data_IF_919184800552
#
_entry.id   IF_919184800552
#
_cell.length_a   1.000
_cell.length_b   1.000
_cell.length_c   1.000
_cell.angle_alpha   90.00
_cell.angle_beta   90.00
_cell.angle_gamma   90.00
#
_symmetry.space_group_name_H-M   'P 1'
#
loop_
_entity.id
_entity.type
_entity.pdbx_description
1 polymer ?
#
# COMPACT_ATOMS: atom_id res chain seq x y z
N UNK A 1 34.62 -7.61 0.05
CA UNK A 1 34.77 -6.90 -1.33
C UNK A 1 34.09 -7.91 -2.58
N UNK A 2 34.48 -9.55 -2.32
CA UNK A 2 33.67 -10.71 -3.39
C UNK A 2 32.25 -10.89 -2.94
N UNK A 3 31.78 -10.63 -1.77
CA UNK A 3 30.58 -10.74 -1.52
C UNK A 3 29.27 -10.24 -2.25
N UNK A 4 29.97 -8.92 -2.19
CA UNK A 4 29.09 -7.11 -2.74
C UNK A 4 28.99 -7.35 -3.97
N UNK A 5 30.21 -7.58 -5.05
CA UNK A 5 30.11 -7.95 -6.36
C UNK A 5 28.75 -9.21 -6.29
N UNK A 6 28.95 -10.40 -5.78
CA UNK A 6 27.92 -11.36 -6.10
C UNK A 6 26.51 -10.93 -5.94
N UNK A 7 26.42 -10.16 -4.90
CA UNK A 7 25.33 -9.43 -4.58
C UNK A 7 25.29 -7.99 -5.44
N UNK A 8 25.43 -7.12 -6.07
CA UNK A 8 25.37 -6.45 -7.49
C UNK A 8 24.93 -7.14 -8.52
N UNK A 9 25.59 -8.48 -8.91
CA UNK A 9 25.35 -8.69 -9.99
C UNK A 9 24.32 -9.89 -10.17
N UNK A 10 23.83 -10.31 -8.95
CA UNK A 10 22.66 -11.01 -8.27
C UNK A 10 21.34 -9.83 -8.72
N UNK A 11 21.33 -8.60 -7.88
CA UNK A 11 20.22 -7.32 -8.15
C UNK A 11 20.20 -7.20 -9.74
N UNK A 12 21.41 -6.83 -10.69
CA UNK A 12 21.28 -6.88 -12.21
C UNK A 12 20.68 -8.02 -12.76
N UNK A 13 20.46 -9.04 -12.80
CA UNK A 13 19.85 -10.16 -13.16
C UNK A 13 18.56 -10.39 -12.75
N UNK A 14 18.41 -10.24 -11.84
CA UNK A 14 16.81 -10.07 -11.15
C UNK A 14 16.02 -8.86 -12.18
N UNK A 15 16.68 -7.59 -12.16
CA UNK A 15 15.82 -6.67 -12.38
C UNK A 15 15.68 -6.92 -14.14
N UNK A 16 16.86 -7.46 -15.11
CA UNK A 16 16.66 -7.57 -16.31
C UNK A 16 15.47 -8.75 -16.70
N UNK A 17 15.46 -10.24 -15.38
CA UNK A 17 14.33 -10.70 -15.77
C UNK A 17 13.11 -10.13 -15.18
N UNK A 18 12.60 -9.46 -14.32
CA UNK A 18 11.56 -8.72 -14.29
C UNK A 18 11.72 -7.87 -15.03
N UNK A 19 11.88 -6.84 -15.95
CA UNK A 19 11.99 -6.18 -17.32
C UNK A 19 11.52 -7.37 -18.57
N UNK A 20 12.07 -8.02 -18.67
CA UNK A 20 12.18 -9.18 -19.98
C UNK A 20 10.32 -9.50 -19.55
N UNK A 21 10.20 -9.99 -18.33
CA UNK A 21 8.74 -10.78 -17.98
C UNK A 21 7.84 -9.46 -18.25
N UNK A 22 7.85 -8.57 -18.03
CA UNK A 22 7.03 -7.53 -17.68
C UNK A 22 7.08 -6.60 -18.92
N UNK A 23 7.96 -7.43 -19.84
CA UNK A 23 7.65 -6.50 -21.58
C UNK A 23 6.96 -7.51 -22.16
N UNK A 24 6.79 -8.92 -21.91
CA UNK A 24 6.10 -10.02 -22.63
C UNK A 24 4.89 -10.34 -22.06
N UNK A 25 4.25 -10.04 -20.81
CA UNK A 25 3.15 -10.04 -20.20
C UNK A 25 2.11 -9.59 -20.96
N UNK A 26 0.88 -9.74 -21.18
CA UNK A 26 -0.41 -9.10 -21.74
C UNK A 26 -1.32 -8.74 -20.73
N UNK A 27 -1.87 -7.68 -20.47
CA UNK A 27 -2.73 -7.49 -19.29
C UNK A 27 -3.70 -8.30 -19.24
N UNK A 28 -3.94 -9.38 -19.79
CA UNK A 28 -4.96 -10.54 -19.33
C UNK A 28 -3.88 -11.82 -18.58
N UNK A 29 -3.02 -11.62 -18.66
CA UNK A 29 -1.55 -12.74 -17.89
C UNK A 29 -1.39 -11.92 -17.27
N UNK A 30 -0.76 -10.31 -16.69
CA UNK A 30 -0.69 -10.33 -15.99
C UNK A 30 -1.05 -10.55 -14.74
N UNK A 31 -1.95 -10.58 -13.84
CA UNK A 31 -2.60 -11.23 -12.57
C UNK A 31 -2.30 -12.25 -12.45
N UNK A 32 -2.27 -13.18 -13.07
CA UNK A 32 -1.27 -14.40 -12.43
C UNK A 32 0.40 -14.20 -12.46
N UNK A 33 0.69 -13.71 -13.21
CA UNK A 33 2.06 -13.77 -13.35
C UNK A 33 2.87 -12.70 -12.58
N UNK A 34 1.86 -11.62 -11.84
CA UNK A 34 2.37 -10.76 -10.91
C UNK A 34 3.25 -10.62 -10.14
N UNK A 35 3.08 -11.71 -9.05
CA UNK A 35 4.14 -12.06 -8.28
C UNK A 35 5.92 -12.26 -8.65
N UNK A 36 5.86 -13.02 -10.08
CA UNK A 36 6.90 -13.42 -10.73
C UNK A 36 7.91 -12.57 -11.08
N UNK A 37 7.07 -11.46 -11.84
CA UNK A 37 7.45 -10.55 -12.46
C UNK A 37 7.58 -9.35 -10.92
N UNK A 38 7.36 -8.92 -10.15
CA UNK A 38 7.20 -7.82 -8.78
C UNK A 38 8.43 -8.28 -7.95
N UNK A 39 8.75 -9.78 -7.72
CA UNK A 39 9.31 -10.29 -7.11
C UNK A 39 11.53 -10.21 -7.72
N UNK A 40 11.14 -10.24 -9.17
CA UNK A 40 12.30 -10.17 -9.47
C UNK A 40 12.52 -8.25 -9.93
N UNK A 41 11.59 -7.39 -9.67
CA UNK A 41 11.90 -5.85 -10.24
C UNK A 41 12.09 -5.55 -8.43
N UNK A 42 11.61 -5.79 -7.44
CA UNK A 42 12.23 -5.69 -6.21
C UNK A 42 13.10 -6.50 -5.63
N UNK A 43 13.91 -7.20 -5.90
CA UNK A 43 15.08 -7.58 -5.56
C UNK A 43 16.29 -6.41 -6.50
N UNK A 44 16.12 -5.78 -7.82
CA UNK A 44 16.43 -5.40 -8.43
C UNK A 44 16.14 -3.70 -8.36
N UNK A 45 15.40 -3.79 -7.88
CA UNK A 45 15.03 -2.18 -7.46
C UNK A 45 15.82 -1.06 -7.18
N UNK A 46 16.76 -1.24 -6.37
CA UNK A 46 18.02 -0.25 -5.93
C UNK A 46 19.09 0.66 -7.01
N UNK A 47 19.28 -0.75 -8.17
CA UNK A 47 19.56 -0.13 -9.78
C UNK A 47 18.64 0.53 -10.67
N UNK A 48 17.75 0.54 -10.22
CA UNK A 48 16.61 1.63 -11.24
C UNK A 48 16.94 3.18 -11.30
N UNK A 49 17.35 3.86 -11.89
CA UNK A 49 17.53 5.03 -11.61
C UNK A 49 16.42 5.97 -12.33
N UNK A 50 15.34 5.10 -13.17
CA UNK A 50 14.57 6.29 -13.80
C UNK A 50 13.21 5.88 -12.99
N UNK A 51 12.65 7.54 -13.07
CA UNK A 51 11.71 7.54 -12.09
C UNK A 51 10.17 7.34 -12.33
N UNK A 52 10.21 7.13 -13.66
CA UNK A 52 8.49 6.46 -14.35
C UNK A 52 9.04 4.64 -13.93
N UNK A 53 10.08 4.42 -14.52
CA UNK A 53 10.31 2.79 -14.19
C UNK A 53 9.76 2.73 -12.46
N UNK A 54 10.69 3.41 -11.51
CA UNK A 54 9.90 3.56 -9.86
C UNK A 54 8.57 3.15 -9.99
N UNK A 55 8.14 4.30 -10.29
CA UNK A 55 6.73 4.60 -10.36
C UNK A 55 5.80 3.39 -11.25
N UNK A 56 6.21 3.18 -11.87
CA UNK A 56 5.44 1.48 -12.64
C UNK A 56 5.54 0.39 -11.77
N UNK A 57 7.39 0.39 -11.14
CA UNK A 57 7.00 -1.07 -9.98
C UNK A 57 6.51 -0.59 -8.78
N UNK A 58 6.10 0.83 -8.13
CA UNK A 58 5.33 0.93 -7.57
C UNK A 58 3.24 0.56 -7.53
N UNK A 59 3.30 0.68 -8.84
CA UNK A 59 2.15 0.14 -9.20
C UNK A 59 1.68 -1.36 -9.51
N UNK A 60 3.07 -1.82 -9.90
CA UNK A 60 2.58 -3.88 -9.83
C UNK A 60 2.97 -3.66 -8.27
N UNK A 61 3.72 -3.11 -7.87
CA UNK A 61 3.75 -3.89 -6.01
C UNK A 61 2.21 -3.46 -5.38
N UNK A 62 1.57 -2.26 -5.93
CA UNK A 62 0.31 -2.27 -5.74
C UNK A 62 -0.30 -3.59 -5.69
N UNK A 63 -1.25 -3.93 -7.03
CA UNK A 63 -1.66 -4.89 -7.88
C UNK A 63 -0.95 -5.95 -7.20
N UNK A 64 0.10 -6.64 -6.99
CA UNK A 64 0.63 -7.68 -6.03
C UNK A 64 0.09 -7.43 -4.61
N UNK A 65 0.06 -6.84 -4.14
CA UNK A 65 -0.40 -6.71 -2.44
C UNK A 65 -1.64 -7.17 -2.52
N UNK A 66 -2.02 -6.43 -3.20
CA UNK A 66 -3.88 -6.42 -3.52
C UNK A 66 -4.11 -7.53 -3.46
N UNK A 67 -3.22 -8.32 -4.76
CA UNK A 67 -3.89 -9.96 -4.58
C UNK A 67 -3.29 -10.51 -3.34
N UNK A 68 -2.22 -10.71 -3.07
CA UNK A 68 -1.77 -11.34 -1.39
C UNK A 68 -2.72 -11.05 -0.43
N UNK A 69 -3.29 -9.58 -0.26
CA UNK A 69 -4.05 -9.46 0.72
C UNK A 69 -5.57 -10.24 0.34
N UNK A 70 -5.95 -10.13 -0.69
CA UNK A 70 -7.20 -11.11 -1.34
C UNK A 70 -6.98 -12.57 -1.03
N UNK A 71 -5.75 -13.11 -0.89
CA UNK A 71 -5.48 -14.20 -0.26
C UNK A 71 -5.07 -15.03 1.00
N UNK A 72 -5.31 -13.38 1.94
CA UNK A 72 -5.35 -13.51 3.26
C UNK A 72 -3.87 -13.67 3.74
N UNK A 73 -2.48 -13.68 2.84
CA UNK A 73 -1.23 -13.23 3.16
C UNK A 73 -0.73 -11.80 3.47
N UNK A 74 -1.43 -11.60 4.51
CA UNK A 74 -1.12 -9.52 5.11
C UNK A 74 0.13 -9.36 4.94
N UNK A 75 0.83 -10.73 5.90
CA UNK A 75 2.00 -10.37 6.25
C UNK A 75 3.16 -9.70 4.99
N UNK A 76 2.84 -10.62 4.10
CA UNK A 76 3.55 -10.78 2.53
C UNK A 76 3.51 -9.47 1.90
N UNK A 77 2.17 -9.12 2.05
CA UNK A 77 1.83 -8.14 1.07
C UNK A 77 2.23 -6.31 2.30
N UNK A 78 2.02 -6.76 3.53
CA UNK A 78 3.03 -5.67 3.77
C UNK A 78 4.53 -5.88 3.39
N UNK A 79 4.98 -6.58 3.90
CA UNK A 79 6.59 -6.73 3.57
C UNK A 79 7.41 -6.86 1.97
N UNK A 80 6.51 -7.87 1.30
CA UNK A 80 6.76 -7.97 0.02
C UNK A 80 6.81 -6.97 -0.99
N UNK A 81 5.36 -6.25 -1.09
CA UNK A 81 4.46 -5.06 -1.95
C UNK A 81 4.20 -3.93 -1.74
N UNK A 82 3.69 -4.08 -0.54
CA UNK A 82 3.09 -2.61 0.04
C UNK A 82 4.05 -1.88 0.50
N UNK A 83 5.33 -2.22 1.44
CA UNK A 83 6.40 -1.42 1.96
C UNK A 83 7.62 -0.97 0.64
N UNK A 84 7.82 -2.01 -0.55
CA UNK A 84 8.94 -1.76 -1.19
C UNK A 84 8.10 -0.86 -2.60
N UNK A 85 6.91 -0.84 -2.25
CA UNK A 85 6.00 0.05 -3.12
C UNK A 85 6.21 1.24 -3.02
N UNK A 86 6.13 1.77 -1.78
CA UNK A 86 6.21 3.06 -1.22
C UNK A 86 7.34 3.61 -0.97
N UNK A 87 8.55 2.81 -1.03
CA UNK A 87 10.27 2.79 -1.19
C UNK A 87 10.29 3.41 -2.14
N UNK A 88 9.74 3.25 -3.20
CA UNK A 88 10.42 3.70 -4.44
C UNK A 88 9.67 4.71 -5.13
N UNK A 89 8.72 5.15 -4.72
CA UNK A 89 7.58 6.34 -4.77
C UNK A 89 8.86 7.32 -4.57
N UNK A 90 8.35 8.87 -5.61
CA UNK A 90 9.14 10.07 -5.37
C UNK A 90 8.31 10.64 -4.02
N UNK A 91 9.68 11.82 -3.53
CA UNK A 91 9.82 12.49 -2.50
C UNK A 91 8.40 13.27 -2.25
N UNK A 92 7.90 13.44 -3.57
CA UNK A 92 6.54 14.39 -3.88
C UNK A 92 5.36 13.36 -4.44
N UNK A 93 5.22 12.22 -4.08
CA UNK A 93 4.17 11.47 -4.94
C UNK A 93 2.91 11.83 -4.53
N UNK A 94 2.64 12.12 -3.19
CA UNK A 94 1.36 13.11 -2.96
C UNK A 94 0.83 14.21 -3.61
N UNK A 95 1.36 14.65 -4.23
CA UNK A 95 1.17 15.67 -4.91
C UNK A 95 1.17 15.15 -6.81
N UNK A 96 2.68 14.47 -7.29
CA UNK A 96 2.76 13.94 -8.86
C UNK A 96 2.01 12.63 -9.05
N UNK A 97 1.72 11.76 -8.11
CA UNK A 97 1.35 10.37 -8.03
C UNK A 97 -0.22 9.93 -6.80
N UNK A 98 -1.05 11.10 -6.59
CA UNK A 98 -1.27 11.14 -6.05
C UNK A 98 -2.08 9.42 -5.86
N UNK A 99 -2.93 9.37 -6.38
CA UNK A 99 -4.22 7.87 -6.62
C UNK A 99 -3.11 7.15 -6.03
N UNK A 100 -2.08 6.27 -6.37
CA UNK A 100 -1.34 5.27 -6.62
C UNK A 100 -1.06 5.62 -4.40
N UNK A 101 -0.42 6.43 -4.52
CA UNK A 101 0.07 7.11 -3.10
C UNK A 101 -0.71 6.93 -2.37
N UNK A 102 -2.12 7.16 -2.37
CA UNK A 102 -3.17 7.11 -1.40
C UNK A 102 -3.51 5.41 -1.60
N UNK A 103 -3.75 4.37 -2.42
CA UNK A 103 -3.68 3.77 -2.39
C UNK A 103 -2.77 2.47 -1.97
N UNK A 104 -1.69 3.19 -1.81
CA UNK A 104 -0.76 2.19 -1.30
C UNK A 104 -0.55 2.43 0.35
N UNK A 105 -0.48 3.72 1.10
CA UNK A 105 -0.32 3.64 2.06
C UNK A 105 -2.03 3.06 2.38
N UNK A 106 -3.30 3.30 1.73
CA UNK A 106 -4.52 2.61 2.55
C UNK A 106 -4.52 1.01 2.42
N UNK A 107 -4.40 0.68 1.46
CA UNK A 107 -3.91 -1.28 1.55
C UNK A 107 -2.80 -1.14 2.62
N UNK A 108 -1.82 -0.74 2.88
CA UNK A 108 -0.43 -1.09 3.93
C UNK A 108 -1.06 -0.76 5.50
N UNK A 109 -2.32 0.34 5.59
CA UNK A 109 -2.57 0.65 6.68
C UNK A 109 -3.45 -0.57 7.55
N UNK A 110 -4.66 -1.18 6.35
CA UNK A 110 -4.93 -2.37 6.26
C UNK A 110 -4.43 -3.03 6.91
N UNK A 111 -3.24 -3.81 6.05
CA UNK A 111 -2.88 -4.52 6.48
C UNK A 111 -2.09 -4.69 7.85
N UNK A 112 -1.64 -3.34 8.41
CA UNK A 112 -0.88 -3.41 9.25
C UNK A 112 -2.19 -3.79 10.74
N UNK A 113 -2.99 -3.19 10.52
CA UNK A 113 -4.12 -3.32 11.27
C UNK A 113 -4.33 -4.78 11.49
N UNK A 114 -4.43 -5.92 10.22
CA UNK A 114 -5.23 -6.98 10.21
C UNK A 114 -3.83 -8.19 10.81
N UNK A 115 -2.19 -7.58 10.52
CA UNK A 115 -1.84 -8.51 10.76
C UNK A 115 -1.31 -7.87 13.30
N UNK A 116 -2.40 -7.17 13.40
CA UNK A 116 -2.24 -6.66 14.91
C UNK A 116 -1.38 -5.55 15.00
N UNK A 117 -0.75 -4.69 14.53
CA UNK A 117 0.28 -3.88 14.12
C UNK A 117 -0.37 -2.32 14.32
N UNK A 118 -1.74 -2.58 15.57
CA UNK A 118 -2.58 -1.17 15.45
C UNK A 118 -2.06 -0.12 15.98
N UNK A 119 -0.94 0.32 16.32
CA UNK A 119 -0.20 1.46 16.61
C UNK A 119 0.26 2.21 14.92
N UNK A 120 1.14 1.53 14.41
CA UNK A 120 1.12 1.51 13.16
C UNK A 120 0.28 1.64 12.18
N UNK A 121 -0.57 0.87 11.79
CA UNK A 121 -2.30 1.11 11.26
C UNK A 121 -2.73 2.70 11.59
N UNK A 122 -2.56 3.02 12.81
CA UNK A 122 -3.13 4.95 13.35
C UNK A 122 -2.41 5.59 12.75
N UNK A 123 -1.38 5.28 13.06
CA UNK A 123 -0.42 6.67 12.18
C UNK A 123 -0.33 6.51 11.17
N UNK A 124 -0.50 5.58 10.26
CA UNK A 124 -0.47 5.48 8.68
C UNK A 124 -2.16 6.39 8.15
N UNK A 125 -3.21 6.03 8.96
CA UNK A 125 -4.50 6.75 8.72
C UNK A 125 -4.38 7.70 9.50
N UNK A 126 -3.74 8.43 9.92
CA UNK A 126 -3.61 9.76 10.36
C UNK A 126 -2.72 10.53 9.15
N UNK A 127 -2.00 10.08 8.87
CA UNK A 127 -1.05 10.43 7.73
C UNK A 127 -2.28 10.58 5.99
N UNK A 128 -3.14 9.67 6.40
CA UNK A 128 -3.63 9.23 4.67
C UNK A 128 -4.66 10.68 4.95
N UNK A 129 -5.21 10.67 6.15
CA UNK A 129 -6.20 11.72 6.49
C UNK A 129 -5.63 13.12 6.17
N UNK A 130 -4.11 13.23 6.17
CA UNK A 130 -4.07 14.54 6.60
C UNK A 130 -3.62 15.20 5.11
N UNK A 131 -3.24 14.00 4.38
CA UNK A 131 -2.92 14.08 2.69
C UNK A 131 -4.15 14.26 2.24
N UNK A 132 -5.02 13.59 2.37
CA UNK A 132 -6.74 13.38 1.91
C UNK A 132 -6.98 14.98 1.40
N UNK A 133 -7.11 14.96 -0.40
CA UNK A 133 -7.50 16.16 -1.59
C UNK A 133 -9.10 16.38 -1.66
N UNK A 134 -9.29 14.97 -0.79
CA UNK A 134 -11.23 15.53 -1.00
C UNK A 134 -12.36 14.72 0.48
N UNK A 135 -12.85 15.17 0.87
CA UNK A 135 -14.29 14.39 1.45
C UNK A 135 -14.27 12.93 1.48
N UNK A 136 -14.56 12.53 0.30
CA UNK A 136 -15.14 11.83 -0.06
C UNK A 136 -13.76 10.65 0.32
N UNK A 137 -12.19 11.43 0.04
CA UNK A 137 -11.31 9.88 0.37
C UNK A 137 -10.91 9.94 2.09
N UNK A 138 -11.84 11.41 2.80
CA UNK A 138 -11.18 10.94 4.16
C UNK A 138 -12.51 10.17 4.63
N UNK A 139 -13.71 9.94 3.92
CA UNK A 139 -15.07 8.95 4.43
C UNK A 139 -14.62 7.90 3.99
N UNK A 140 -14.04 7.43 2.79
CA UNK A 140 -13.23 6.39 2.46
C UNK A 140 -12.30 5.43 3.87
N UNK A 141 -11.31 6.84 4.45
CA UNK A 141 -10.52 6.45 5.62
C UNK A 141 -11.49 5.75 6.87
N UNK A 142 -12.24 6.89 7.33
CA UNK A 142 -13.21 7.08 8.32
C UNK A 142 -13.91 5.23 8.25
N UNK A 143 -14.47 4.69 6.87
CA UNK A 143 -15.48 3.81 6.53
C UNK A 143 -14.33 2.38 6.89
N UNK A 144 -13.00 2.17 6.66
CA UNK A 144 -12.12 1.11 6.85
C UNK A 144 -11.87 0.86 7.95
N UNK A 145 -11.15 2.44 8.75
CA UNK A 145 -11.26 2.28 9.82
C UNK A 145 -12.11 1.53 10.91
N UNK A 146 -13.76 2.43 10.45
CA UNK A 146 -14.73 1.41 11.53
C UNK A 146 -14.84 0.19 10.90
N UNK A 147 -14.82 -0.60 9.62
CA UNK A 147 -14.93 -1.53 9.74
C UNK A 147 -14.30 -2.82 10.33
N UNK A 148 -12.55 -2.57 10.23
CA UNK A 148 -11.62 -3.18 11.09
C UNK A 148 -11.59 -3.09 12.68
N UNK A 149 -12.18 -1.76 13.40
CA UNK A 149 -12.66 -2.09 14.56
C UNK A 149 -14.14 -2.73 15.04
N UNK A 150 -14.90 -2.55 14.36
CA UNK A 150 -16.34 -3.62 14.51
C UNK A 150 -16.03 -4.77 14.48
N UNK A 151 -15.14 -5.24 13.57
CA UNK A 151 -14.50 -6.70 13.74
C UNK A 151 -13.95 -6.97 14.75
N UNK A 152 -13.08 -6.65 15.41
CA UNK A 152 -12.35 -6.39 16.88
C UNK A 152 -13.33 -6.64 17.94
N UNK A 153 -14.84 -6.17 17.99
CA UNK A 153 -15.91 -6.38 18.58
C UNK A 153 -15.51 -4.92 19.42
N UNK A 154 -14.41 -3.61 19.13
CA UNK A 154 -14.34 -2.62 20.03
C UNK A 154 -15.48 -1.28 19.71
N UNK A 155 -16.87 -1.56 19.68
CA UNK A 155 -17.64 -0.75 19.56
C UNK A 155 -17.37 0.66 20.05
N UNK A 156 -17.31 0.86 21.13
CA UNK A 156 -16.88 1.95 21.77
C UNK A 156 -15.95 2.98 20.84
N UNK A 157 -14.54 2.77 20.68
CA UNK A 157 -13.85 3.42 19.45
C UNK A 157 -14.34 3.33 17.99
N UNK A 158 -14.81 2.35 17.67
CA UNK A 158 -15.87 2.63 16.32
C UNK A 158 -16.91 3.53 16.62
N UNK A 159 -17.53 4.18 17.24
CA UNK A 159 -18.47 4.82 17.68
C UNK A 159 -17.96 6.53 17.98
N UNK A 160 -16.79 6.39 18.59
CA UNK A 160 -15.84 7.49 18.71
C UNK A 160 -15.65 8.01 17.47
N UNK A 161 -14.69 7.33 16.84
CA UNK A 161 -14.46 7.20 15.64
C UNK A 161 -15.33 7.71 14.56
N UNK A 162 -16.54 7.41 14.20
CA UNK A 162 -17.75 7.46 13.54
C UNK A 162 -18.34 9.11 13.81
N UNK A 163 -18.23 9.50 15.51
CA UNK A 163 -18.89 10.83 15.88
C UNK A 163 -17.46 11.60 15.27
N UNK A 164 -16.46 11.41 15.07
CA UNK A 164 -15.52 12.33 14.93
C UNK A 164 -15.70 12.28 13.05
N UNK A 165 -15.76 11.69 12.21
CA UNK A 165 -16.11 11.57 11.18
C UNK A 165 -17.26 12.37 10.37
N UNK A 166 -18.25 11.82 11.26
CA UNK A 166 -19.47 12.58 10.94
C UNK A 166 -19.70 14.30 11.24
N UNK A 167 -18.75 14.63 12.14
CA UNK A 167 -18.65 15.68 12.83
C UNK A 167 -17.75 16.44 11.45
N UNK A 168 -16.70 16.24 10.82
CA UNK A 168 -16.28 16.77 9.44
C UNK A 168 -17.43 16.95 8.51
N UNK A 169 -17.98 16.23 8.22
CA UNK A 169 -18.96 16.57 7.21
C UNK A 169 -20.21 17.28 8.07
N UNK A 170 -19.84 18.27 9.28
CA UNK A 170 -21.10 19.19 9.59
C UNK A 170 -22.54 18.12 10.07
N UNK A 171 -22.41 16.81 10.44
CA UNK A 171 -23.14 15.46 10.75
C UNK A 171 -22.85 15.69 12.67
N UNK A 172 -23.88 16.01 12.93
CA UNK A 172 -24.24 16.07 14.91
C UNK A 172 -24.60 14.77 15.16
N UNK A 173 -24.38 13.33 15.58
CA UNK A 173 -25.25 12.68 15.81
C UNK A 173 -25.72 12.75 17.65
N UNK A 174 -27.24 12.83 17.71
CA UNK A 174 -27.62 12.98 18.87
C UNK A 174 -26.75 12.00 19.95
N UNK A 175 -25.96 12.49 20.93
CA UNK A 175 -25.66 12.16 22.36
C UNK A 175 -27.62 11.49 23.19
N UNK A 176 -27.26 10.25 22.98
CA UNK A 176 -28.31 9.49 23.25
C UNK A 176 -28.00 9.74 24.83
N UNK A 177 -29.10 9.58 25.49
CA UNK A 177 -29.39 9.71 27.35
C UNK A 177 -29.06 8.30 27.75
#
# INVERSE_FOLDING_TARGET
AYALIDDDHKKAVHLQIGRLLNADVSAQELPEKIFEIVDHLNVGRELITDESELVDLARLNLEAGKKAKASTAYAAALTQYFTPGIEVLPGDSWKTHYDLTFNLYREKSECEYLCGNFDKAEELFNLILNQAKSNLDRAEIHNIRFALYDNRGQYVEALRLTSEALKTFGISLPTTN
#
